data_IF_377437757141
#
_entry.id   IF_377437757141
#
_cell.length_a   1.000
_cell.length_b   1.000
_cell.length_c   1.000
_cell.angle_alpha   90.00
_cell.angle_beta   90.00
_cell.angle_gamma   90.00
#
_symmetry.space_group_name_H-M   'P 1'
#
loop_
_entity.id
_entity.type
_entity.pdbx_description
1 polymer ?
#
# COMPACT_ATOMS: atom_id res chain seq x y z
N UNK A 1 -0.29 -16.83 -11.68
CA UNK A 1 -1.11 -16.03 -10.28
C UNK A 1 -1.45 -15.88 -8.83
N UNK A 2 -1.23 -15.41 -8.19
CA UNK A 2 -1.79 -15.38 -7.08
C UNK A 2 -2.53 -14.43 -6.45
N UNK A 3 -3.47 -14.83 -5.86
CA UNK A 3 -4.71 -14.21 -5.47
C UNK A 3 -5.05 -14.20 -4.06
N UNK A 4 -5.25 -13.13 -3.78
CA UNK A 4 -5.76 -13.20 -2.26
C UNK A 4 -7.11 -12.44 -2.02
N UNK A 5 -7.99 -12.89 -0.84
CA UNK A 5 -9.20 -12.96 -0.70
C UNK A 5 -9.10 -12.13 0.65
N UNK A 6 -9.55 -10.65 1.13
CA UNK A 6 -9.68 -9.85 2.13
C UNK A 6 -10.70 -9.56 2.70
N UNK A 7 -11.07 -9.91 4.22
CA UNK A 7 -13.10 -9.60 4.79
C UNK A 7 -12.51 -9.69 6.14
N UNK A 8 -13.32 -8.99 6.69
CA UNK A 8 -13.60 -9.13 8.55
C UNK A 8 -14.17 -9.57 9.00
N UNK A 9 -14.61 -10.89 9.69
CA UNK A 9 -15.57 -11.54 10.35
C UNK A 9 -15.95 -10.86 11.35
N UNK A 10 -14.98 -9.96 12.34
CA UNK A 10 -15.34 -8.93 13.48
C UNK A 10 -15.08 -7.83 13.10
N UNK A 11 -15.71 -6.36 12.64
CA UNK A 11 -14.83 -5.35 12.43
C UNK A 11 -14.37 -4.80 13.33
N UNK A 12 -14.57 -4.98 14.63
CA UNK A 12 -14.29 -4.21 15.41
C UNK A 12 -13.32 -4.73 16.60
N UNK A 13 -12.69 -5.64 15.94
CA UNK A 13 -11.00 -6.65 16.27
C UNK A 13 -10.50 -6.50 16.18
N UNK A 14 -10.11 -5.07 14.82
CA UNK A 14 -9.18 -4.69 13.86
C UNK A 14 -8.53 -5.70 12.88
N UNK A 15 -9.04 -7.34 13.25
CA UNK A 15 -8.20 -7.87 12.55
C UNK A 15 -8.83 -8.20 11.07
N UNK A 16 -8.03 -8.38 9.80
CA UNK A 16 -8.85 -8.82 8.65
C UNK A 16 -8.02 -9.59 8.36
N UNK A 17 -8.92 -10.65 7.56
CA UNK A 17 -8.48 -12.05 7.20
C UNK A 17 -8.14 -12.09 5.98
N UNK A 18 -7.51 -13.27 5.42
CA UNK A 18 -6.45 -12.97 4.09
C UNK A 18 -6.57 -14.38 3.83
N UNK A 19 -7.28 -15.00 2.62
CA UNK A 19 -7.11 -16.05 2.03
C UNK A 19 -6.37 -15.83 0.94
N UNK A 20 -4.96 -16.69 0.74
CA UNK A 20 -4.33 -16.55 -0.51
C UNK A 20 -4.29 -17.63 -0.75
N UNK A 21 -4.66 -17.70 -2.35
CA UNK A 21 -4.84 -18.65 -3.18
C UNK A 21 -3.69 -18.75 -4.16
N UNK A 22 -2.71 -20.08 -4.23
CA UNK A 22 -2.11 -20.08 -5.14
C UNK A 22 -2.03 -21.16 -5.92
N UNK A 23 -2.14 -21.53 -7.06
CA UNK A 23 -2.37 -22.05 -8.25
C UNK A 23 -0.68 -23.00 -8.94
N UNK A 24 -0.83 -23.80 -9.20
CA UNK A 24 0.07 -24.15 -10.39
C UNK A 24 1.38 -24.64 -9.77
N UNK A 25 1.12 -25.35 -8.48
CA UNK A 25 2.39 -26.14 -7.96
C UNK A 25 3.01 -26.94 -8.24
N UNK A 26 4.03 -27.16 -8.47
CA UNK A 26 4.89 -28.03 -9.36
C UNK A 26 6.37 -28.81 -8.31
N UNK A 27 6.63 -28.31 -7.06
CA UNK A 27 7.50 -28.57 -5.89
C UNK A 27 6.80 -29.43 -5.10
N UNK A 28 7.69 -30.15 -4.11
CA UNK A 28 7.10 -30.71 -2.96
C UNK A 28 6.99 -29.57 -2.18
N UNK A 29 7.94 -28.82 -1.76
CA UNK A 29 7.94 -27.78 -1.19
C UNK A 29 8.02 -26.72 -1.87
N UNK A 30 7.07 -24.90 -1.09
CA UNK A 30 6.98 -24.05 -1.51
C UNK A 30 7.48 -22.93 -0.28
N UNK A 31 8.35 -22.19 -0.45
CA UNK A 31 8.29 -20.80 0.65
C UNK A 31 7.69 -19.58 0.43
N UNK A 32 6.82 -19.50 1.76
CA UNK A 32 6.54 -17.90 1.83
C UNK A 32 6.82 -17.12 2.58
N UNK A 33 7.00 -16.05 1.73
CA UNK A 33 7.67 -14.83 2.70
C UNK A 33 7.00 -13.72 2.51
N UNK A 34 7.09 -13.33 3.89
CA UNK A 34 6.66 -11.63 4.38
C UNK A 34 7.42 -10.79 4.12
N UNK A 35 7.48 -9.41 3.65
CA UNK A 35 8.47 -8.58 3.66
C UNK A 35 8.79 -8.19 4.95
N UNK A 36 10.14 -8.15 5.31
CA UNK A 36 11.12 -7.53 6.54
C UNK A 36 11.00 -5.99 6.57
N UNK A 37 10.68 -5.36 5.77
CA UNK A 37 10.59 -3.81 5.97
C UNK A 37 9.75 -3.44 4.41
N UNK A 38 9.86 -1.63 4.64
CA UNK A 38 9.06 -1.50 3.10
C UNK A 38 9.86 -0.31 2.45
N UNK A 39 9.63 -0.44 1.56
CA UNK A 39 10.12 1.09 0.88
C UNK A 39 9.75 2.12 1.24
N UNK A 40 10.55 3.21 1.06
CA UNK A 40 10.34 4.56 1.90
C UNK A 40 10.62 5.00 3.64
N UNK A 41 11.11 3.16 3.95
CA UNK A 41 11.25 3.54 5.48
C UNK A 41 12.27 2.36 5.52
N UNK A 42 13.73 2.77 5.41
CA UNK A 42 14.70 2.08 5.45
C UNK A 42 15.59 1.57 6.82
N UNK A 43 14.12 1.00 7.85
CA UNK A 43 14.61 0.14 8.82
C UNK A 43 13.48 -0.82 8.59
N UNK A 44 14.30 -1.79 9.18
CA UNK A 44 13.21 -3.52 9.58
C UNK A 44 12.09 -2.81 10.50
N UNK A 45 10.92 -3.75 9.66
CA UNK A 45 9.86 -3.94 10.27
C UNK A 45 9.48 -5.03 11.08
N UNK A 46 8.70 -5.38 12.13
CA UNK A 46 8.18 -6.75 12.12
C UNK A 46 6.93 -6.42 12.30
N UNK A 47 6.50 -6.65 10.62
CA UNK A 47 4.91 -7.17 10.32
C UNK A 47 4.41 -8.16 10.48
N UNK A 48 5.03 -9.54 10.47
CA UNK A 48 5.03 -10.88 10.95
C UNK A 48 4.37 -11.18 12.44
N UNK A 49 4.57 -9.87 13.60
CA UNK A 49 3.89 -9.86 14.51
C UNK A 49 2.58 -10.18 14.51
N UNK A 50 1.86 -9.26 13.26
CA UNK A 50 0.34 -8.90 13.10
C UNK A 50 0.07 -10.35 13.03
N UNK A 51 0.70 -10.99 11.88
CA UNK A 51 0.14 -12.18 11.74
C UNK A 51 -0.38 -13.53 12.61
N UNK A 52 -1.88 -14.08 12.49
CA UNK A 52 -1.84 -14.70 13.65
C UNK A 52 -2.56 -15.70 12.96
N UNK A 53 -2.91 -17.37 13.12
CA UNK A 53 -3.33 -17.98 12.34
C UNK A 53 -3.46 -19.01 11.04
N UNK A 54 -1.92 -18.89 11.13
CA UNK A 54 -1.51 -19.53 9.70
C UNK A 54 -2.10 -20.48 9.81
N UNK A 55 -2.83 -21.12 8.84
CA UNK A 55 -3.64 -22.16 8.12
C UNK A 55 -3.01 -22.80 6.95
N UNK A 56 -2.79 -24.23 6.51
CA UNK A 56 -2.17 -24.17 4.88
C UNK A 56 -3.27 -25.43 4.71
N UNK A 57 -4.09 -25.68 3.31
CA UNK A 57 -4.92 -26.30 2.89
C UNK A 57 -4.62 -27.00 1.90
N UNK A 58 -4.52 -27.73 1.11
CA UNK A 58 -4.27 -28.81 -0.52
C UNK A 58 -5.61 -28.00 -1.18
N UNK A 59 -5.34 -28.86 -2.59
CA UNK A 59 -7.20 -28.10 -3.22
C UNK A 59 -8.55 -29.42 -2.87
N UNK A 60 -7.92 -30.10 -2.10
CA UNK A 60 -9.24 -30.73 -1.14
C UNK A 60 -10.11 -30.32 0.38
N UNK A 61 -8.92 -29.13 0.59
CA UNK A 61 -9.36 -28.39 1.89
C UNK A 61 -8.78 -29.32 2.90
N UNK A 62 -7.25 -30.69 3.02
CA UNK A 62 -6.79 -31.07 3.72
C UNK A 62 -5.78 -30.15 4.16
N UNK A 63 -5.35 -30.02 5.46
CA UNK A 63 -4.84 -29.38 6.15
C UNK A 63 -3.18 -29.91 5.80
N UNK A 64 -1.98 -29.03 5.51
CA UNK A 64 -0.95 -29.17 4.98
C UNK A 64 0.06 -28.51 6.14
N UNK A 65 1.20 -29.46 6.54
CA UNK A 65 1.98 -29.41 7.99
C UNK A 65 2.57 -27.76 6.94
N UNK A 66 3.47 -26.93 8.18
CA UNK A 66 4.51 -25.80 7.41
C UNK A 66 5.46 -25.94 8.40
N UNK A 67 6.17 -25.30 8.48
CA UNK A 67 7.65 -25.02 9.05
C UNK A 67 7.83 -23.73 9.28
N UNK A 68 8.00 -22.62 10.03
CA UNK A 68 8.70 -21.44 10.13
C UNK A 68 10.02 -21.33 10.27
N UNK A 69 10.32 -20.92 9.34
CA UNK A 69 12.09 -20.77 8.91
C UNK A 69 12.70 -19.45 9.89
N UNK A 70 12.08 -19.01 9.39
CA UNK A 70 12.55 -17.62 10.10
C UNK A 70 11.20 -16.39 10.60
N UNK A 71 11.30 -15.56 11.13
CA UNK A 71 10.51 -14.62 12.13
C UNK A 71 9.10 -14.07 10.99
N UNK A 72 9.57 -14.06 9.33
CA UNK A 72 8.82 -13.66 8.40
C UNK A 72 9.19 -15.03 7.15
N UNK A 73 9.48 -16.09 7.27
CA UNK A 73 9.46 -17.19 6.32
C UNK A 73 8.51 -18.83 7.21
N UNK A 74 7.92 -18.88 6.19
CA UNK A 74 7.38 -20.06 6.22
C UNK A 74 7.57 -21.17 5.21
N UNK A 75 8.27 -22.40 5.57
CA UNK A 75 8.53 -23.54 4.08
C UNK A 75 7.26 -24.87 4.59
N UNK A 76 5.82 -24.47 3.32
CA UNK A 76 5.43 -25.81 3.05
C UNK A 76 5.66 -26.79 2.58
N UNK A 77 5.00 -27.67 3.54
CA UNK A 77 5.14 -29.39 2.36
C UNK A 77 4.23 -29.97 1.44
N UNK A 78 4.38 -29.31 0.16
CA UNK A 78 2.65 -29.63 -0.64
C UNK A 78 2.47 -30.81 -0.37
N UNK A 79 3.12 -31.77 -0.34
CA UNK A 79 2.57 -33.27 -0.89
C UNK A 79 1.87 -33.75 -2.09
N UNK A 80 2.53 -33.07 -3.26
CA UNK A 80 1.85 -33.31 -4.41
C UNK A 80 0.74 -32.64 -4.73
N UNK A 81 0.13 -31.59 -3.62
CA UNK A 81 -0.80 -30.61 -4.24
C UNK A 81 -0.69 -29.90 -4.95
N UNK A 82 -1.36 -29.35 -6.04
CA UNK A 82 -1.57 -28.77 -7.65
C UNK A 82 -2.02 -27.05 -7.39
N UNK A 83 -2.63 -26.99 -6.02
CA UNK A 83 -3.10 -25.82 -5.82
C UNK A 83 -3.24 -25.71 -4.22
N UNK A 84 -3.00 -24.30 -3.45
CA UNK A 84 -3.08 -24.43 -1.78
C UNK A 84 -3.72 -23.45 -1.62
N UNK A 85 -4.35 -23.28 -0.65
CA UNK A 85 -4.96 -22.33 0.10
C UNK A 85 -4.42 -22.25 1.43
N UNK A 86 -4.24 -20.63 2.12
CA UNK A 86 -3.07 -20.34 2.82
C UNK A 86 -4.20 -19.50 3.73
N UNK A 87 -4.51 -19.39 4.97
CA UNK A 87 -5.24 -18.59 5.51
C UNK A 87 -4.87 -17.87 6.72
N UNK A 88 -5.29 -16.90 7.12
CA UNK A 88 -4.64 -16.00 8.16
C UNK A 88 -5.35 -14.80 8.89
N UNK A 89 -5.09 -14.16 9.94
CA UNK A 89 -5.37 -13.06 10.35
C UNK A 89 -4.13 -12.11 10.35
N UNK A 90 -4.24 -10.61 10.32
CA UNK A 90 -3.45 -9.27 10.26
C UNK A 90 -3.71 -8.71 11.37
N UNK A 91 -3.36 -8.28 12.29
CA UNK A 91 -4.32 -7.20 13.21
C UNK A 91 -3.46 -6.12 12.58
N UNK A 92 -4.58 -5.06 12.66
CA UNK A 92 -4.56 -3.75 11.79
C UNK A 92 -5.66 -2.60 12.74
N UNK A 93 -4.70 -1.93 13.53
CA UNK A 93 -4.86 -1.03 14.49
C UNK A 93 -3.88 0.15 15.00
N UNK A 94 -3.12 0.10 13.66
CA UNK A 94 -2.34 1.32 13.67
C UNK A 94 -2.94 2.44 12.47
N UNK A 95 -3.66 3.67 13.26
CA UNK A 95 -4.06 4.50 11.94
C UNK A 95 -2.53 5.45 11.66
N UNK A 96 -1.60 5.10 10.86
CA UNK A 96 -0.86 5.84 9.88
C UNK A 96 -0.69 5.77 8.57
N UNK A 97 0.33 6.83 8.21
CA UNK A 97 0.02 6.72 6.59
C UNK A 97 1.18 5.26 6.12
N UNK A 98 1.62 4.49 6.96
CA UNK A 98 2.49 3.56 7.01
C UNK A 98 2.39 2.55 7.43
N UNK A 99 0.93 2.10 7.94
CA UNK A 99 0.68 1.31 8.48
C UNK A 99 -0.61 0.40 8.19
N UNK A 100 -1.31 -0.57 8.76
CA UNK A 100 -2.85 -0.81 8.63
C UNK A 100 -3.86 -0.57 9.17
N UNK A 101 -4.71 -0.08 9.00
CA UNK A 101 -5.70 0.16 9.60
C UNK A 101 -7.24 -0.30 9.72
N UNK A 102 -8.19 -1.45 10.30
CA UNK A 102 -9.11 -1.56 10.12
C UNK A 102 -10.79 -1.49 11.06
N UNK A 103 -11.35 -1.69 10.97
CA UNK A 103 -12.43 -1.18 11.87
C UNK A 103 -13.73 -1.35 11.39
N UNK A 104 -15.10 -0.73 11.60
CA UNK A 104 -16.24 -0.71 11.57
C UNK A 104 -16.67 -0.24 9.63
N UNK A 105 -15.45 1.44 9.85
CA UNK A 105 -15.72 2.36 8.67
C UNK A 105 -15.04 2.48 7.91
N UNK A 106 -13.55 1.55 7.95
CA UNK A 106 -12.84 1.35 6.82
C UNK A 106 -12.10 0.41 6.91
N UNK A 107 -11.50 -0.69 5.49
CA UNK A 107 -10.06 -1.45 5.50
C UNK A 107 -9.12 -0.39 4.72
N UNK A 108 -7.96 -0.39 5.58
CA UNK A 108 -6.84 0.48 5.38
C UNK A 108 -5.75 -0.43 5.21
N UNK A 109 -5.08 -1.24 4.06
CA UNK A 109 -4.01 -2.10 3.85
C UNK A 109 -3.01 -1.55 2.68
N UNK A 110 -1.55 -1.64 4.18
CA UNK A 110 -0.57 -1.57 2.87
C UNK A 110 -0.09 -3.18 2.34
N UNK A 111 -0.60 -3.84 1.58
CA UNK A 111 0.35 -4.93 0.88
C UNK A 111 0.86 -5.48 1.67
N UNK A 112 2.76 -4.39 1.25
CA UNK A 112 4.05 -4.79 2.16
C UNK A 112 3.95 -5.35 3.11
N UNK A 113 2.75 -5.35 3.81
CA UNK A 113 2.80 -5.67 5.19
C UNK A 113 2.31 -6.60 6.09
N UNK A 114 1.16 -7.46 4.99
CA UNK A 114 0.48 -8.25 4.94
C UNK A 114 0.18 -9.48 4.12
N UNK A 115 0.24 -8.95 3.17
CA UNK A 115 0.29 -10.11 2.09
C UNK A 115 1.98 -11.25 1.64
N UNK A 116 1.68 -12.30 2.07
CA UNK A 116 2.53 -13.42 1.61
C UNK A 116 3.02 -13.32 0.22
N UNK A 117 4.42 -13.56 -0.14
CA UNK A 117 4.21 -14.18 -1.70
C UNK A 117 4.97 -15.35 -1.62
N UNK A 118 5.12 -16.07 -3.11
CA UNK A 118 5.95 -17.35 -3.07
C UNK A 118 7.28 -16.95 -3.28
N UNK A 119 7.92 -17.31 -2.96
CA UNK A 119 9.63 -17.15 -3.39
C UNK A 119 9.84 -17.70 -4.63
N UNK A 120 10.34 -17.15 -5.44
CA UNK A 120 10.90 -17.13 -6.81
C UNK A 120 9.34 -17.42 -7.97
N UNK A 121 8.43 -16.51 -7.09
CA UNK A 121 7.19 -16.15 -8.12
C UNK A 121 6.72 -14.76 -7.94
N UNK A 122 7.34 -13.74 -7.51
CA UNK A 122 7.14 -12.56 -6.98
C UNK A 122 7.00 -11.59 -8.83
N UNK A 123 7.01 -11.84 -9.62
CA UNK A 123 6.59 -11.74 -11.37
C UNK A 123 5.66 -12.33 -11.60
N UNK A 124 4.85 -12.86 -10.74
CA UNK A 124 3.35 -13.21 -11.19
C UNK A 124 2.59 -12.44 -11.26
N UNK A 125 1.45 -12.02 -12.04
CA UNK A 125 0.24 -11.08 -11.85
C UNK A 125 -0.61 -11.47 -10.32
N UNK A 126 -0.89 -10.76 -9.23
CA UNK A 126 -1.32 -10.74 -8.01
C UNK A 126 -2.66 -9.95 -8.35
N UNK A 127 -3.43 -10.55 -7.81
CA UNK A 127 -5.18 -10.14 -7.52
C UNK A 127 -5.62 -10.23 -6.15
N UNK A 128 -6.02 -8.84 -5.50
CA UNK A 128 -6.42 -8.74 -4.35
C UNK A 128 -8.01 -8.36 -4.83
N UNK A 129 -9.01 -9.24 -4.10
CA UNK A 129 -10.29 -9.85 -4.09
C UNK A 129 -10.86 -8.79 -2.61
N UNK A 130 -11.92 -8.34 -2.93
CA UNK A 130 -12.35 -7.02 -1.54
C UNK A 130 -13.71 -7.77 -1.19
N UNK A 131 -13.81 -8.59 -0.24
CA UNK A 131 -15.43 -9.11 0.48
C UNK A 131 -15.76 -7.93 1.44
N UNK A 132 -16.25 -6.96 0.56
CA UNK A 132 -16.29 -5.64 1.81
C UNK A 132 -18.00 -5.25 1.43
N UNK A 133 -18.82 -4.47 2.37
CA UNK A 133 -20.40 -4.08 2.43
C UNK A 133 -20.20 -3.25 1.11
N UNK A 134 -21.46 -3.55 0.30
CA UNK A 134 -21.88 -2.88 -1.19
C UNK A 134 -22.10 -1.47 -1.21
N UNK A 135 -22.48 -0.85 -0.02
CA UNK A 135 -21.71 0.77 0.04
C UNK A 135 -20.30 1.20 0.07
N UNK A 136 -19.62 0.41 0.32
CA UNK A 136 -17.84 0.87 0.38
C UNK A 136 -17.70 1.01 -0.76
N UNK A 137 -16.51 2.36 -1.16
CA UNK A 137 -15.78 2.76 -1.89
C UNK A 137 -14.19 2.28 -1.83
N UNK A 138 -13.41 2.12 -2.92
CA UNK A 138 -12.32 1.63 -2.85
C UNK A 138 -11.35 2.50 -3.36
N UNK A 139 -10.33 3.28 -3.01
CA UNK A 139 -9.60 4.16 -3.07
C UNK A 139 -8.09 2.98 -3.56
N UNK A 140 -7.29 3.21 -4.63
CA UNK A 140 -5.92 2.61 -4.95
C UNK A 140 -5.57 3.17 -6.15
N UNK A 141 -4.14 2.69 -6.44
CA UNK A 141 -3.87 3.15 -7.95
C UNK A 141 -3.39 1.66 -8.61
N UNK A 142 -4.04 0.42 -8.68
CA UNK A 142 -4.41 -0.39 -9.16
C UNK A 142 -5.14 -0.78 -10.13
N UNK A 143 -5.08 -1.65 -11.18
CA UNK A 143 -6.50 -1.41 -12.29
C UNK A 143 -7.31 -2.30 -11.28
N UNK A 144 -8.80 -1.88 -11.28
CA UNK A 144 -9.58 -2.22 -10.52
C UNK A 144 -10.96 -2.64 -11.22
N UNK A 145 -11.08 -3.85 -11.19
CA UNK A 145 -12.63 -4.45 -12.02
C UNK A 145 -13.64 -4.79 -10.56
N UNK A 146 -14.60 -3.95 -10.76
CA UNK A 146 -15.63 -4.61 -8.96
C UNK A 146 -14.85 -4.32 -7.79
N UNK A 147 -14.58 -5.13 -7.51
CA UNK A 147 -14.22 -5.29 -5.73
C UNK A 147 -12.72 -5.99 -6.24
N UNK A 148 -11.99 -6.85 -7.13
CA UNK A 148 -10.57 -6.81 -7.48
C UNK A 148 -9.77 -5.80 -7.93
N UNK A 149 -8.61 -5.52 -7.09
CA UNK A 149 -7.54 -5.00 -7.88
C UNK A 149 -6.21 -6.04 -8.38
N UNK A 150 -5.70 -5.36 -9.50
CA UNK A 150 -4.95 -6.44 -10.28
C UNK A 150 -3.67 -5.49 -10.32
N UNK A 151 -2.43 -6.29 -9.57
CA UNK A 151 -0.91 -6.16 -9.72
C UNK A 151 -0.47 -6.85 -10.98
N UNK A 152 0.58 -6.58 -11.90
CA UNK A 152 1.67 -6.91 -12.69
C UNK A 152 2.15 -8.09 -11.94
N UNK A 153 2.89 -7.32 -10.87
CA UNK A 153 4.08 -8.43 -10.03
C UNK A 153 3.97 -8.10 -8.69
N UNK A 154 4.70 -8.46 -7.67
CA UNK A 154 4.84 -8.54 -6.16
C UNK A 154 5.23 -6.97 -6.44
N UNK A 155 6.30 -5.98 -6.95
CA UNK A 155 6.98 -5.16 -6.26
C UNK A 155 5.46 -3.93 -6.50
N UNK A 156 4.65 -3.86 -7.50
CA UNK A 156 3.30 -3.34 -7.75
C UNK A 156 2.37 -3.30 -6.53
N UNK A 157 2.00 -5.12 -6.05
CA UNK A 157 1.29 -5.14 -5.10
C UNK A 157 1.84 -4.18 -3.89
N UNK A 158 3.34 -4.54 -3.06
CA UNK A 158 3.83 -3.66 -2.04
C UNK A 158 3.56 -2.36 -2.17
N UNK A 159 3.30 -1.57 -3.45
CA UNK A 159 3.49 -0.39 -4.05
C UNK A 159 1.91 0.21 -4.12
N UNK A 160 0.84 -0.62 -3.71
CA UNK A 160 -0.36 -0.44 -3.70
C UNK A 160 -1.33 -0.31 -2.16
N UNK A 161 -0.96 0.63 -1.72
CA UNK A 161 -1.52 0.58 -0.55
C UNK A 161 -3.55 1.15 -0.97
N UNK A 162 -4.38 0.64 -0.60
CA UNK A 162 -5.89 0.85 -0.43
C UNK A 162 -6.52 1.27 0.62
N UNK A 163 -7.73 2.17 0.33
CA UNK A 163 -8.70 2.88 1.36
C UNK A 163 -10.22 2.54 0.99
N UNK A 164 -10.75 1.29 1.69
CA UNK A 164 -12.15 0.71 1.35
C UNK A 164 -13.29 1.14 2.18
N UNK A 165 -13.87 2.59 2.03
CA UNK A 165 -14.70 2.83 3.28
C UNK A 165 -16.09 3.58 2.51
N UNK A 166 -17.43 3.54 3.55
CA UNK A 166 -18.39 4.41 2.93
C UNK A 166 -18.43 5.78 2.89
N UNK A 167 -17.05 6.25 3.81
CA UNK A 167 -17.19 7.48 4.04
C UNK A 167 -16.27 8.16 2.87
N UNK A 168 -15.15 7.48 1.99
CA UNK A 168 -14.38 7.90 0.68
C UNK A 168 -15.08 9.46 0.16
N UNK A 169 -14.62 10.22 0.04
CA UNK A 169 -14.80 11.67 -0.82
C UNK A 169 -13.83 11.22 -1.97
N UNK A 170 -14.04 11.64 -2.84
CA UNK A 170 -13.15 11.52 -4.40
C UNK A 170 -13.31 12.72 -5.27
N UNK A 171 -12.04 13.50 -5.31
CA UNK A 171 -12.34 13.79 -6.43
C UNK A 171 -11.07 13.95 -7.84
N UNK A 172 -11.24 14.55 -9.05
CA UNK A 172 -9.95 14.50 -9.65
C UNK A 172 -10.14 15.79 -10.78
N UNK A 173 -8.33 16.01 -10.94
CA UNK A 173 -7.77 17.35 -11.44
C UNK A 173 -7.40 16.21 -12.76
N UNK A 174 -6.42 17.22 -13.49
CA UNK A 174 -5.73 16.51 -14.71
C UNK A 174 -4.91 17.87 -14.97
N UNK A 175 -3.44 17.40 -15.29
CA UNK A 175 -2.30 18.26 -15.42
C UNK A 175 -1.55 17.33 -16.87
N UNK A 176 -1.65 17.46 -17.80
CA UNK A 176 -0.75 17.82 -19.11
C UNK A 176 -1.88 16.13 -19.62
N UNK A 177 -2.58 15.74 -19.40
CA UNK A 177 -3.39 14.31 -19.84
C UNK A 177 -2.85 13.26 -18.85
N UNK A 178 -2.65 13.46 -17.30
CA UNK A 178 -2.23 12.70 -16.79
C UNK A 178 -3.34 12.69 -15.42
N UNK A 179 -4.32 12.05 -14.84
CA UNK A 179 -5.10 12.17 -13.73
C UNK A 179 -4.76 12.01 -12.73
N UNK A 180 -5.09 12.95 -12.07
CA UNK A 180 -4.81 12.65 -10.53
C UNK A 180 -6.04 12.55 -9.59
N UNK A 181 -6.11 11.80 -8.74
CA UNK A 181 -7.27 11.53 -7.40
C UNK A 181 -7.07 11.64 -6.61
N UNK A 182 -7.85 12.48 -6.07
CA UNK A 182 -7.71 13.29 -4.52
C UNK A 182 -8.99 12.46 -3.68
N UNK A 183 -8.29 11.10 -3.02
CA UNK A 183 -9.32 10.25 -2.02
C UNK A 183 -9.11 11.00 -0.52
N UNK A 184 -10.00 11.83 -0.19
CA UNK A 184 -10.33 11.69 1.90
C UNK A 184 -11.03 11.04 2.34
N UNK A 185 -10.35 10.02 3.00
CA UNK A 185 -11.24 9.37 4.36
C UNK A 185 -11.00 9.90 5.38
N UNK A 186 -12.55 10.29 5.97
CA UNK A 186 -12.33 10.38 7.80
C UNK A 186 -13.30 11.79 7.88
N UNK A 187 -13.74 12.21 8.95
CA UNK A 187 -14.69 13.38 9.20
C UNK A 187 -13.50 15.03 8.68
N UNK A 188 -14.46 15.36 7.17
CA UNK A 188 -13.50 16.42 6.88
C UNK A 188 -14.62 17.03 5.77
N UNK A 189 -14.31 18.29 5.56
CA UNK A 189 -15.37 18.65 4.19
C UNK A 189 -14.37 19.52 3.25
N UNK A 190 -14.03 19.06 2.31
CA UNK A 190 -13.04 19.33 1.51
C UNK A 190 -13.24 20.85 0.89
N UNK A 191 -12.87 22.14 0.50
CA UNK A 191 -13.11 22.59 -0.29
C UNK A 191 -12.64 22.40 -1.46
N UNK A 192 -13.19 22.03 -3.11
CA UNK A 192 -12.66 20.86 -3.94
C UNK A 192 -12.34 21.78 -4.72
N UNK A 193 -12.98 23.49 -5.15
CA UNK A 193 -12.12 24.30 -5.52
C UNK A 193 -11.02 24.94 -5.38
N UNK A 194 -10.83 25.04 -4.21
CA UNK A 194 -9.81 25.30 -3.29
C UNK A 194 -8.44 24.33 -3.84
N UNK A 195 -8.68 23.29 -3.00
CA UNK A 195 -7.91 22.10 -3.29
C UNK A 195 -7.21 21.87 -4.63
N UNK A 196 -8.16 21.63 -5.62
CA UNK A 196 -7.60 21.25 -7.22
C UNK A 196 -7.00 22.32 -7.48
N UNK A 197 -7.10 23.63 -7.42
CA UNK A 197 -6.45 25.01 -7.83
C UNK A 197 -5.07 24.47 -7.21
N UNK A 198 -4.91 24.12 -6.01
CA UNK A 198 -3.65 24.82 -5.26
C UNK A 198 -2.67 23.69 -5.65
N UNK A 199 -3.39 22.52 -5.83
CA UNK A 199 -3.19 21.32 -6.55
C UNK A 199 -2.83 21.16 -7.56
N UNK A 200 -3.34 21.71 -8.65
CA UNK A 200 -2.79 21.76 -9.94
C UNK A 200 -1.61 22.67 -10.13
N UNK A 201 -1.28 23.42 -9.35
CA UNK A 201 -0.02 24.60 -8.98
C UNK A 201 0.90 23.30 -9.49
N UNK A 202 1.16 23.06 -7.90
CA UNK A 202 2.31 22.35 -7.97
C UNK A 202 2.84 21.49 -8.31
N UNK A 203 1.72 20.63 -8.90
CA UNK A 203 1.61 19.76 -10.31
C UNK A 203 2.73 20.05 -11.27
N UNK A 204 2.04 21.03 -11.52
CA UNK A 204 2.01 21.68 -13.57
C UNK A 204 3.63 22.47 -13.16
N UNK A 205 3.88 23.20 -12.24
CA UNK A 205 5.89 23.03 -11.23
C UNK A 205 6.29 22.14 -11.73
N UNK A 206 5.89 20.91 -10.64
CA UNK A 206 6.86 19.71 -10.79
C UNK A 206 6.84 18.58 -12.45
N UNK A 207 6.05 18.93 -13.10
CA UNK A 207 5.94 18.49 -14.75
C UNK A 207 6.59 19.46 -15.30
N UNK A 208 7.01 20.92 -15.12
CA UNK A 208 7.77 21.57 -15.98
C UNK A 208 8.77 21.60 -15.52
N UNK A 209 9.02 21.30 -14.50
CA UNK A 209 10.68 20.66 -13.92
C UNK A 209 11.49 19.70 -14.27
N UNK A 210 10.41 18.33 -14.26
CA UNK A 210 10.93 17.20 -14.50
C UNK A 210 10.76 17.10 -16.14
N UNK A 211 10.25 17.61 -16.81
CA UNK A 211 9.51 17.86 -18.47
C UNK A 211 8.80 16.17 -18.79
N UNK A 212 8.27 15.86 -17.18
CA UNK A 212 7.29 14.48 -17.72
C UNK A 212 7.12 13.86 -16.52
N UNK A 213 6.03 12.70 -16.91
CA UNK A 213 5.08 12.27 -15.18
C UNK A 213 5.81 10.65 -15.97
N UNK A 214 6.14 10.30 -14.65
CA UNK A 214 6.38 8.48 -14.82
C UNK A 214 5.45 7.53 -15.04
N UNK A 215 4.46 7.85 -14.97
CA UNK A 215 2.69 7.42 -14.67
C UNK A 215 1.96 8.31 -15.39
N UNK A 216 0.43 7.12 -15.69
CA UNK A 216 -0.40 7.42 -16.44
C UNK A 216 -1.69 8.08 -15.58
N UNK A 217 -1.71 7.41 -14.15
CA UNK A 217 -2.50 8.56 -12.97
C UNK A 217 -1.98 8.65 -12.06
N UNK A 218 -2.09 9.14 -10.84
CA UNK A 218 -1.38 9.41 -9.36
C UNK A 218 -2.73 9.58 -8.48
N UNK A 219 -2.64 8.70 -7.55
CA UNK A 219 -3.91 8.56 -6.30
C UNK A 219 -3.14 9.13 -5.45
N UNK A 220 -3.54 10.51 -4.43
CA UNK A 220 -3.49 10.74 -2.96
C UNK A 220 -4.32 10.38 -2.39
N UNK A 221 -4.02 9.18 -1.29
CA UNK A 221 -4.47 8.87 -0.64
C UNK A 221 -5.18 9.55 1.01
N UNK A 222 -5.67 10.13 1.26
CA UNK A 222 -5.68 10.98 2.47
C UNK A 222 -6.15 10.12 3.86
N UNK A 223 -5.86 10.27 4.80
CA UNK A 223 -6.38 9.66 6.37
C UNK A 223 -6.61 10.89 7.05
N UNK A 224 -7.92 11.20 6.97
CA UNK A 224 -7.56 12.41 8.20
C UNK A 224 -8.36 11.87 9.43
N UNK A 225 -7.46 12.31 10.08
CA UNK A 225 -7.72 12.38 11.63
C UNK A 225 -8.22 13.15 12.07
N UNK A 226 -9.25 13.28 14.00
CA UNK A 226 -9.83 13.94 14.59
C UNK A 226 -9.11 14.97 15.80
N UNK A 227 -7.70 14.36 15.30
CA UNK A 227 -6.45 14.81 16.42
C UNK A 227 -5.52 15.44 15.08
N UNK A 228 -4.99 16.33 15.66
CA UNK A 228 -3.09 16.44 15.05
C UNK A 228 -2.13 15.51 14.80
N UNK A 229 -2.18 15.59 13.72
CA UNK A 229 -1.31 14.20 13.07
C UNK A 229 -0.62 14.88 11.70
N UNK A 230 0.31 14.11 11.55
CA UNK A 230 1.11 14.17 10.40
C UNK A 230 2.46 12.83 9.96
N UNK A 231 2.35 12.32 8.81
CA UNK A 231 2.20 11.21 8.33
C UNK A 231 2.38 11.05 7.06
N UNK A 232 3.45 11.73 6.07
CA UNK A 232 2.95 10.84 4.62
C UNK A 232 4.45 9.78 4.13
N UNK A 233 4.11 8.62 2.94
CA UNK A 233 4.71 7.65 2.59
C UNK A 233 4.35 8.34 1.38
N UNK A 234 5.23 7.90 0.44
CA UNK A 234 5.66 7.68 -1.11
C UNK A 234 5.17 6.71 -1.33
N UNK A 235 4.70 6.49 -2.63
CA UNK A 235 4.80 5.34 -3.85
C UNK A 235 4.84 5.48 -5.30
N UNK A 236 5.05 4.75 -5.55
CA UNK A 236 5.23 5.21 -7.31
C UNK A 236 4.09 5.82 -8.19
N UNK A 237 2.59 5.28 -7.99
CA UNK A 237 1.72 5.64 -8.78
C UNK A 237 0.47 6.45 -7.96
N UNK A 238 0.76 6.64 -6.56
CA UNK A 238 -0.21 6.85 -4.92
C UNK A 238 1.05 7.88 -4.11
N UNK A 239 -0.13 8.00 -2.77
CA UNK A 239 1.09 8.19 -2.23
C UNK A 239 -0.28 8.33 -0.43
N UNK A 240 0.15 7.91 0.58
CA UNK A 240 -0.57 7.83 1.27
C UNK A 240 -0.54 9.12 2.23
N UNK A 241 -1.09 10.01 3.12
CA UNK A 241 -0.83 10.85 4.04
C UNK A 241 -1.94 10.85 4.69
N UNK A 242 -1.41 10.77 6.18
CA UNK A 242 -2.39 11.09 7.44
C UNK A 242 -1.95 12.12 7.98
N UNK A 243 -3.31 12.85 7.68
CA UNK A 243 -3.26 14.44 8.69
C UNK A 243 -4.15 14.71 9.42
N UNK A 244 -4.34 15.59 10.75
CA UNK A 244 -5.44 16.65 11.05
C UNK A 244 -5.34 17.52 12.10
N UNK A 245 -6.11 18.36 12.92
CA UNK A 245 -7.53 17.74 12.61
C UNK A 245 -8.35 18.17 11.53
N UNK A 246 -8.97 17.47 10.48
CA UNK A 246 -9.89 17.38 9.53
C UNK A 246 -10.64 18.18 9.75
N UNK A 247 -11.18 19.88 11.00
CA UNK A 247 -12.00 20.04 11.32
C UNK A 247 -11.39 21.28 10.96
N UNK A 248 -9.67 21.16 11.05
CA UNK A 248 -9.03 22.39 10.91
C UNK A 248 -8.14 22.49 9.05
N UNK A 249 -8.66 21.81 8.44
CA UNK A 249 -8.44 21.78 6.91
C UNK A 249 -8.23 22.77 5.87
N UNK A 250 -9.04 23.65 6.67
CA UNK A 250 -9.39 24.86 5.87
C UNK A 250 -8.14 26.22 6.45
N UNK A 251 -7.61 26.12 7.89
CA UNK A 251 -7.14 26.62 8.46
C UNK A 251 -5.54 26.67 7.67
N UNK A 252 -4.85 27.82 7.98
CA UNK A 252 -3.93 27.86 7.44
C UNK A 252 -2.62 26.96 7.48
N UNK A 253 -2.59 26.77 8.55
CA UNK A 253 -1.33 25.75 8.95
C UNK A 253 -1.47 24.22 8.68
N UNK A 254 -3.06 23.74 8.98
CA UNK A 254 -3.31 22.43 7.88
C UNK A 254 -3.39 22.27 6.77
N UNK A 255 -3.80 23.41 6.12
CA UNK A 255 -3.53 23.49 4.33
C UNK A 255 -2.54 23.41 3.97
N UNK A 256 -1.36 24.21 4.49
CA UNK A 256 -0.35 24.39 4.32
C UNK A 256 0.50 23.39 4.67
N UNK A 257 0.30 22.42 5.38
CA UNK A 257 1.05 20.94 5.61
C UNK A 257 0.12 20.00 4.78
N UNK A 258 -1.14 19.78 4.40
CA UNK A 258 -1.76 18.95 3.03
C UNK A 258 -1.15 19.45 2.41
N UNK A 259 -1.09 20.95 1.37
CA UNK A 259 -0.31 20.90 0.53
C UNK A 259 1.50 21.37 0.29
N UNK A 260 1.80 21.11 1.18
CA UNK A 260 3.34 21.05 1.63
C UNK A 260 3.64 18.92 1.29
N UNK A 261 3.26 18.75 2.54
CA UNK A 261 3.11 16.78 2.13
C UNK A 261 3.10 16.62 0.86
N UNK A 262 1.67 16.65 0.31
CA UNK A 262 1.95 16.02 -0.90
C UNK A 262 2.83 16.66 -2.40
N UNK A 263 3.26 17.88 -2.02
CA UNK A 263 4.02 18.36 -2.80
C UNK A 263 5.32 17.31 -3.01
N UNK A 264 5.59 17.23 -1.57
CA UNK A 264 6.93 16.35 -0.73
C UNK A 264 7.09 14.85 -1.75
N UNK A 265 5.32 13.97 -1.13
CA UNK A 265 5.09 13.00 -1.71
C UNK A 265 5.11 12.55 -3.40
N UNK A 266 4.62 13.88 -4.21
CA UNK A 266 4.54 13.65 -5.48
C UNK A 266 5.84 13.72 -6.18
N UNK A 267 6.67 14.70 -5.14
CA UNK A 267 8.60 14.49 -6.05
C UNK A 267 9.12 13.36 -5.98
N UNK A 268 8.79 12.34 -5.17
CA UNK A 268 9.55 11.31 -4.74
C UNK A 268 9.27 10.57 -5.38
N UNK A 269 7.91 10.18 -6.86
CA UNK A 269 7.61 9.45 -7.54
C UNK A 269 9.10 9.80 -8.88
N UNK A 270 9.45 10.85 -9.12
CA UNK A 270 10.91 10.67 -9.78
C UNK A 270 11.68 10.08 -8.66
N UNK A 271 11.83 10.79 -7.61
CA UNK A 271 13.09 10.85 -6.84
C UNK A 271 13.12 9.55 -5.79
N UNK A 272 13.82 8.73 -5.91
CA UNK A 272 13.63 7.54 -4.90
C UNK A 272 12.68 6.26 -6.19
N UNK A 273 11.50 6.61 -6.46
CA UNK A 273 10.80 5.63 -7.06
C UNK A 273 10.95 4.83 -8.63
N UNK A 274 11.48 5.96 -9.27
CA UNK A 274 11.92 6.23 -10.73
C UNK A 274 13.31 6.41 -10.62
N UNK A 275 14.22 7.38 -10.24
CA UNK A 275 15.63 6.98 -9.66
C UNK A 275 15.58 6.83 -8.61
N UNK A 276 16.69 5.82 -8.81
CA UNK A 276 16.96 5.32 -7.02
C UNK A 276 18.01 4.37 -7.24
N UNK A 277 18.92 3.66 -6.64
CA UNK A 277 20.81 3.00 -6.33
C UNK A 277 20.14 1.98 -7.07
N UNK A 278 21.09 1.26 -7.41
CA UNK A 278 21.47 0.31 -8.07
C UNK A 278 20.65 -0.84 -7.43
N UNK A 279 21.56 -0.86 -5.93
CA UNK A 279 21.68 -1.83 -4.54
C UNK A 279 20.00 -1.80 -4.41
N UNK A 280 19.45 -1.11 -5.19
CA UNK A 280 17.91 -1.18 -4.53
C UNK A 280 16.59 -1.69 -5.88
N UNK A 281 17.53 -2.06 -6.97
CA UNK A 281 17.28 -2.95 -8.27
C UNK A 281 17.49 -4.17 -8.18
N UNK A 282 16.06 -5.44 -8.05
CA UNK A 282 15.02 -5.03 -7.46
C UNK A 282 15.12 -4.76 -5.85
N UNK A 283 14.33 -5.01 -4.72
CA UNK A 283 14.17 -4.57 -3.59
C UNK A 283 14.67 -5.99 -3.29
N UNK A 284 15.19 -5.98 -2.27
CA UNK A 284 15.38 -7.53 -0.98
C UNK A 284 14.14 -7.46 -0.25
N UNK A 285 13.34 -7.54 -0.11
CA UNK A 285 12.37 -7.46 1.28
C UNK A 285 12.67 -7.85 2.42
N UNK A 286 13.69 -9.39 2.37
CA UNK A 286 13.96 -10.09 3.29
C UNK A 286 14.95 -9.49 4.60
N UNK A 287 15.61 -8.23 4.12
CA UNK A 287 16.77 -7.78 4.52
C UNK A 287 17.02 -5.85 4.60
N UNK A 288 18.06 -5.59 5.12
CA UNK A 288 18.05 -4.56 4.94
C UNK A 288 19.15 -3.80 3.61
N UNK A 289 18.48 -3.13 2.92
CA UNK A 289 19.10 -2.35 1.61
C UNK A 289 20.37 -1.34 1.77
N UNK A 290 21.33 -1.91 1.53
CA UNK A 290 22.53 -0.72 1.79
C UNK A 290 22.44 0.00 0.72
N UNK A 291 22.60 1.42 0.51
CA UNK A 291 23.05 1.99 -0.46
C UNK A 291 23.91 3.55 0.44
N UNK A 292 25.45 3.37 -0.79
CA UNK A 292 26.15 4.25 -0.03
C UNK A 292 25.91 5.65 0.28
N UNK A 293 24.79 6.33 -1.32
CA UNK A 293 24.55 7.41 -1.47
C UNK A 293 23.00 8.20 -0.84
N UNK A 294 22.62 6.86 0.65
CA UNK A 294 21.29 7.83 0.87
C UNK A 294 21.62 9.21 1.57
N UNK A 295 22.57 10.09 0.99
CA UNK A 295 22.45 11.32 1.51
C UNK A 295 21.77 12.05 0.49
N UNK A 296 22.06 11.88 -1.09
CA UNK A 296 21.93 12.56 -2.46
C UNK A 296 20.31 12.15 -2.27
N UNK A 297 18.99 10.86 -2.03
CA UNK A 297 17.95 10.92 -2.21
C UNK A 297 17.14 11.50 -1.40
N UNK A 298 17.31 11.78 0.00
CA UNK A 298 16.30 12.24 0.72
C UNK A 298 16.69 14.00 0.65
N UNK A 299 17.75 14.54 0.60
CA UNK A 299 17.79 15.64 1.21
C UNK A 299 18.37 16.56 -0.35
N UNK A 300 17.73 16.00 -2.02
CA UNK A 300 17.85 17.28 -3.22
C UNK A 300 16.87 17.55 -2.76
N UNK A 301 15.55 17.75 -1.81
CA UNK A 301 14.21 18.28 -1.76
C UNK A 301 14.22 19.39 -0.68
N UNK A 302 15.26 19.10 0.57
CA UNK A 302 15.67 20.02 1.85
C UNK A 302 16.36 20.95 1.05
N UNK A 303 17.23 20.82 -0.30
CA UNK A 303 17.76 21.84 -0.49
C UNK A 303 17.14 22.77 -1.73
N UNK A 304 16.16 22.88 -1.97
CA UNK A 304 14.80 23.80 -2.85
C UNK A 304 14.02 24.51 -2.17
N UNK A 305 14.03 25.18 -1.12
CA UNK A 305 13.46 26.04 -0.08
C UNK A 305 14.56 26.53 0.49
#
# INVERSE_FOLDING_TARGET
MIKYTFFQKNPASHYVYIDMHIENIKSDSIQLQLPAWRPGRYELGNFAKNVKKVEVFDENMKSLAYNKKAKDLWEVNCKGAKALKVTYSYYSAELNAGACYADINQIYMNPVHCCFYVVGREKEEHVVELQVPVNYKIACSLKQNGNALRAVDFDELTESPFIVSNCLQTQTYEVNKVKFYLHFNGECKPDWQKIKTDFEKFTKYQFNFWSDFPFDEYHFLFQITPFKFYHGVEHFKNTVIALGPGYDLHQAKVYEDLLGVSCHELFHAWNIKTIRPKEMLPYDYTKENYAGNRFCIRRVYYLLW
#
